data_IF_681315021254
#
_entry.id   IF_681315021254
#
_cell.length_a   1.000
_cell.length_b   1.000
_cell.length_c   1.000
_cell.angle_alpha   90.00
_cell.angle_beta   90.00
_cell.angle_gamma   90.00
#
_symmetry.space_group_name_H-M   'P 1'
#
loop_
_entity.id
_entity.type
_entity.pdbx_description
1 polymer ?
#
# COMPACT_ATOMS: atom_id res chain seq x y z
N UNK A 1 -12.07 1.79 3.10
CA UNK A 1 -12.21 3.15 3.01
C UNK A 1 -13.85 3.46 3.14
N UNK A 2 -14.63 3.94 3.64
CA UNK A 2 -15.52 4.14 4.22
C UNK A 2 -16.55 4.92 3.71
N UNK A 3 -17.35 4.89 2.82
CA UNK A 3 -18.19 5.44 1.38
C UNK A 3 -17.39 6.30 0.69
N UNK A 4 -17.37 7.14 0.34
CA UNK A 4 -16.37 8.59 -0.33
C UNK A 4 -15.16 8.84 0.24
N UNK A 5 -14.85 8.42 1.57
CA UNK A 5 -13.52 8.49 2.08
C UNK A 5 -12.53 7.65 2.37
N UNK A 6 -11.56 7.76 2.15
CA UNK A 6 -10.33 7.03 2.94
C UNK A 6 -8.68 7.54 3.01
N UNK A 7 -7.85 7.00 3.96
CA UNK A 7 -6.76 7.73 4.13
C UNK A 7 -5.90 7.03 4.02
N UNK A 8 -4.79 7.77 3.27
CA UNK A 8 -3.74 7.53 2.55
C UNK A 8 -2.28 7.74 3.28
N UNK A 9 -1.37 7.18 2.70
CA UNK A 9 0.39 7.60 3.44
C UNK A 9 0.31 7.14 5.42
N UNK A 10 0.99 8.17 5.66
CA UNK A 10 1.57 7.51 7.02
C UNK A 10 0.36 7.34 7.69
N UNK A 11 -0.73 7.86 8.08
CA UNK A 11 -2.28 7.90 8.55
C UNK A 11 -2.78 6.37 7.92
N UNK A 12 -2.54 5.82 6.64
CA UNK A 12 -3.09 4.71 6.36
C UNK A 12 -1.96 3.41 6.71
N UNK A 13 -0.68 3.85 6.84
CA UNK A 13 0.48 2.67 7.13
C UNK A 13 1.58 3.54 7.57
N UNK A 14 1.48 3.55 8.77
CA UNK A 14 2.09 4.32 10.17
C UNK A 14 3.87 2.85 10.05
N UNK A 15 4.48 3.13 9.56
CA UNK A 15 5.35 2.48 9.21
C UNK A 15 6.57 2.82 10.26
N UNK A 16 7.45 1.26 10.83
CA UNK A 16 8.53 2.21 11.56
C UNK A 16 9.55 2.26 10.74
N UNK A 17 11.12 3.68 10.99
CA UNK A 17 11.88 4.26 9.48
C UNK A 17 12.56 3.62 9.49
N UNK A 18 12.28 1.70 9.92
CA UNK A 18 13.88 1.18 9.89
C UNK A 18 14.27 1.34 8.16
N UNK A 19 13.49 0.70 7.28
CA UNK A 19 13.95 1.10 6.05
C UNK A 19 13.33 2.32 5.01
N UNK A 20 13.27 2.98 5.40
CA UNK A 20 13.31 4.52 5.04
C UNK A 20 12.16 4.90 3.67
N UNK A 21 10.94 3.33 4.05
CA UNK A 21 10.22 3.50 2.49
C UNK A 21 8.63 4.53 3.02
N UNK A 22 8.92 5.20 4.00
CA UNK A 22 7.01 5.81 3.76
C UNK A 22 7.23 6.83 2.76
N UNK A 23 8.14 7.88 2.58
CA UNK A 23 8.22 8.20 1.39
C UNK A 23 7.84 7.59 -0.05
N UNK A 24 8.18 7.06 -0.26
CA UNK A 24 8.03 6.41 -1.18
C UNK A 24 7.22 5.39 -1.47
N UNK A 25 6.67 4.43 -0.17
CA UNK A 25 5.01 4.13 -0.30
C UNK A 25 4.06 5.50 -0.57
N UNK A 26 3.69 6.94 0.09
CA UNK A 26 3.39 7.22 0.26
C UNK A 26 3.00 8.03 -1.51
N UNK A 27 4.10 8.04 -2.42
CA UNK A 27 3.82 8.26 -3.99
C UNK A 27 3.70 6.97 -4.94
N UNK A 28 3.86 5.94 -4.42
CA UNK A 28 2.78 4.36 -5.18
C UNK A 28 1.66 4.85 -4.25
N UNK A 29 1.13 5.09 -3.21
CA UNK A 29 -0.66 5.27 -2.95
C UNK A 29 -0.96 6.44 -3.62
N UNK A 30 -0.66 7.70 -4.18
CA UNK A 30 -0.96 8.63 -4.98
C UNK A 30 -1.15 7.76 -6.41
N UNK A 31 -0.04 7.15 -6.59
CA UNK A 31 -0.16 6.81 -8.59
C UNK A 31 -1.59 5.57 -8.54
N UNK A 32 -1.33 4.65 -7.39
CA UNK A 32 -2.44 4.05 -7.23
C UNK A 32 -4.13 4.35 -6.83
N UNK A 33 -3.81 4.78 -6.14
CA UNK A 33 -5.60 6.24 -5.89
C UNK A 33 -5.93 6.90 -7.28
N UNK A 34 -4.93 7.40 -7.76
CA UNK A 34 -5.41 8.67 -9.07
C UNK A 34 -5.68 7.19 -9.97
N UNK A 35 -5.54 6.29 -10.75
CA UNK A 35 -5.68 5.09 -11.10
C UNK A 35 -6.89 4.57 -11.01
N UNK A 36 -6.64 4.36 -9.91
CA UNK A 36 -8.35 3.72 -9.30
C UNK A 36 -9.66 4.77 -9.50
N UNK A 37 -9.25 5.87 -8.89
CA UNK A 37 -10.27 6.68 -9.41
C UNK A 37 -10.54 7.27 -11.14
N UNK A 38 -9.45 7.41 -11.66
CA UNK A 38 -9.58 7.48 -12.95
C UNK A 38 -10.35 6.25 -13.68
N UNK A 39 -10.16 5.25 -13.65
CA UNK A 39 -11.19 3.75 -13.56
C UNK A 39 -11.98 3.77 -13.20
N UNK A 40 -12.63 4.26 -12.51
CA UNK A 40 -14.14 4.65 -11.50
C UNK A 40 -14.48 5.81 -12.20
N UNK A 41 -14.40 6.65 -12.40
CA UNK A 41 -14.88 7.92 -13.09
C UNK A 41 -15.04 7.96 -14.51
N UNK A 42 -14.18 7.17 -15.27
CA UNK A 42 -13.80 6.93 -17.01
C UNK A 42 -14.68 7.42 -18.07
N UNK A 43 -15.10 8.65 -18.40
CA UNK A 43 -15.76 9.58 -19.22
C UNK A 43 -17.18 9.43 -19.39
N UNK A 44 -18.00 8.42 -18.27
CA UNK A 44 -18.99 8.33 -18.48
C UNK A 44 -19.78 9.41 -17.61
N UNK A 45 -20.74 10.01 -18.69
CA UNK A 45 -21.71 11.21 -18.46
C UNK A 45 -22.18 10.92 -16.82
N UNK A 46 -22.27 11.77 -15.53
CA UNK A 46 -22.94 11.18 -14.40
C UNK A 46 -24.04 11.75 -14.32
N UNK A 47 -25.17 11.13 -14.41
CA UNK A 47 -26.25 10.78 -14.34
C UNK A 47 -27.18 11.80 -12.78
N UNK A 48 -26.53 10.93 -11.93
CA UNK A 48 -26.52 11.78 -10.70
C UNK A 48 -25.37 11.41 -9.69
N UNK A 49 -26.03 12.42 -8.38
CA UNK A 49 -25.04 12.65 -7.68
C UNK A 49 -24.83 10.99 -6.86
N UNK A 50 -25.86 10.34 -6.54
CA UNK A 50 -26.04 9.22 -5.62
C UNK A 50 -24.80 7.91 -7.12
N UNK A 51 -24.83 8.10 -8.62
CA UNK A 51 -24.17 7.51 -8.73
C UNK A 51 -22.67 7.63 -8.73
N UNK A 52 -22.13 8.97 -8.67
CA UNK A 52 -21.16 9.29 -8.92
C UNK A 52 -20.36 8.76 -7.45
N UNK A 53 -21.03 9.14 -6.27
CA UNK A 53 -20.17 8.43 -5.13
C UNK A 53 -20.44 7.04 -4.70
N UNK A 54 -21.70 6.02 -5.52
CA UNK A 54 -21.08 4.56 -5.52
C UNK A 54 -19.69 4.45 -6.26
N UNK A 55 -19.59 5.27 -7.65
CA UNK A 55 -18.36 5.06 -8.51
C UNK A 55 -17.14 5.33 -7.64
N UNK A 56 -16.93 6.41 -7.04
CA UNK A 56 -15.72 7.10 -5.94
C UNK A 56 -15.83 5.84 -5.01
N UNK A 57 -16.62 5.61 -4.05
CA UNK A 57 -16.45 4.05 -3.00
C UNK A 57 -16.17 2.89 -3.47
N UNK A 58 -16.79 2.81 -4.90
CA UNK A 58 -15.77 1.45 -5.76
C UNK A 58 -14.79 1.70 -5.79
N UNK A 59 -13.98 2.52 -6.27
CA UNK A 59 -12.44 3.30 -6.84
C UNK A 59 -11.95 2.97 -5.57
N UNK A 60 -12.59 4.19 -4.58
CA UNK A 60 -11.73 3.96 -3.01
C UNK A 60 -11.30 2.59 -2.66
N UNK A 61 -12.23 1.64 -2.48
CA UNK A 61 -12.59 0.25 -2.06
C UNK A 61 -11.46 -0.49 -2.91
N UNK A 62 -11.02 -0.77 -4.48
CA UNK A 62 -10.63 -0.65 -4.94
C UNK A 62 -8.92 -0.73 -4.59
N UNK A 63 -8.84 0.35 -4.15
CA UNK A 63 -7.34 1.13 -3.49
C UNK A 63 -7.09 0.54 -2.43
N UNK A 64 -7.64 0.51 -1.69
CA UNK A 64 -7.58 -0.09 -0.17
C UNK A 64 -7.05 -1.79 -0.61
N UNK A 65 -8.23 -2.39 -1.18
CA UNK A 65 -7.63 -3.66 -1.38
C UNK A 65 -6.37 -3.77 -2.26
N UNK A 66 -5.42 -3.46 -3.05
CA UNK A 66 -4.47 -3.13 -4.08
C UNK A 66 -3.30 -2.94 -2.95
N UNK A 67 -3.33 -1.76 -2.45
CA UNK A 67 -2.28 -0.98 -0.88
C UNK A 67 -2.57 -2.30 0.30
N UNK A 68 -3.76 -2.75 0.76
CA UNK A 68 -3.20 -3.34 2.23
C UNK A 68 -2.40 -4.83 1.99
N UNK A 69 -2.23 -5.69 1.18
CA UNK A 69 -0.90 -6.28 0.69
C UNK A 69 0.05 -5.83 0.96
N UNK A 70 0.49 -4.88 -0.09
CA UNK A 70 1.81 -4.02 0.10
C UNK A 70 2.42 -3.69 1.28
N UNK A 71 1.69 -2.71 1.91
CA UNK A 71 1.63 -1.80 3.31
C UNK A 71 1.78 -3.02 4.41
N UNK A 72 1.07 -4.22 4.37
CA UNK A 72 1.07 -5.47 5.38
C UNK A 72 2.74 -5.99 5.24
N UNK A 73 3.06 -6.83 4.12
CA UNK A 73 4.28 -6.61 3.55
C UNK A 73 5.33 -5.86 4.19
N UNK A 74 5.19 -4.53 3.72
CA UNK A 74 6.41 -3.68 4.26
C UNK A 74 6.22 -3.11 5.33
N UNK A 75 5.20 -3.00 6.60
CA UNK A 75 5.58 -3.14 7.60
C UNK A 75 5.97 -4.19 8.61
N UNK A 76 5.29 -5.62 8.36
CA UNK A 76 6.29 -6.60 8.63
C UNK A 76 7.82 -6.88 8.24
N UNK A 77 8.32 -6.51 7.39
CA UNK A 77 9.63 -6.52 7.39
C UNK A 77 10.49 -5.02 7.87
N UNK A 78 9.52 -4.23 8.04
CA UNK A 78 10.44 -3.13 8.70
C UNK A 78 10.35 -3.28 10.01
N UNK A 79 9.43 -4.38 10.74
CA UNK A 79 9.26 -4.78 11.79
C UNK A 79 10.72 -5.79 12.27
N UNK A 80 10.77 -6.93 11.35
CA UNK A 80 11.50 -7.85 11.30
C UNK A 80 13.28 -7.16 11.02
N UNK A 81 13.28 -6.16 10.43
CA UNK A 81 14.54 -5.34 10.10
C UNK A 81 14.45 -4.79 11.87
N UNK A 82 14.05 -3.94 12.76
CA UNK A 82 14.50 -3.60 13.78
C UNK A 82 14.20 -4.44 14.95
N UNK A 83 13.93 -6.03 14.60
CA UNK A 83 14.61 -6.80 15.72
C UNK A 83 15.92 -7.73 15.28
N UNK A 84 16.35 -7.09 14.15
CA UNK A 84 17.84 -7.71 13.81
C UNK A 84 19.01 -7.03 14.39
N UNK A 85 18.41 -5.35 14.96
CA UNK A 85 19.57 -4.97 15.76
C UNK A 85 19.76 -6.04 17.09
N UNK A 86 21.12 -5.09 17.33
CA UNK A 86 21.55 -6.02 18.56
C UNK A 86 21.43 -5.70 20.03
N UNK A 87 20.34 -7.04 20.70
CA UNK A 87 19.87 -6.69 21.78
C UNK A 87 18.21 -7.50 22.39
N UNK A 88 17.66 -7.83 20.72
CA UNK A 88 16.45 -8.53 20.47
C UNK A 88 16.59 -9.81 21.30
N UNK A 89 15.54 -10.12 22.11
CA UNK A 89 15.33 -11.75 22.36
C UNK A 89 15.25 -12.49 22.03
N UNK A 90 15.38 -13.91 22.47
CA UNK A 90 15.45 -15.56 21.62
C UNK A 90 14.19 -15.58 20.98
N UNK A 91 13.57 -15.13 21.43
CA UNK A 91 12.15 -15.09 21.18
C UNK A 91 11.89 -14.14 19.56
N UNK A 92 12.32 -13.27 19.37
CA UNK A 92 12.56 -12.31 18.26
C UNK A 92 13.46 -13.01 17.23
N UNK A 93 14.09 -13.29 17.62
CA UNK A 93 15.28 -14.92 16.47
C UNK A 93 14.83 -15.88 15.71
N UNK A 94 13.50 -16.55 16.99
CA UNK A 94 12.80 -17.42 16.63
C UNK A 94 11.64 -16.94 15.23
N UNK A 95 11.03 -15.85 15.65
CA UNK A 95 10.02 -14.97 15.11
C UNK A 95 10.62 -15.05 14.15
N UNK A 96 12.01 -14.12 13.78
CA UNK A 96 12.76 -14.10 12.42
C UNK A 96 12.42 -15.07 11.52
N UNK A 97 13.27 -16.45 11.58
CA UNK A 97 13.61 -17.53 11.03
C UNK A 97 12.11 -18.30 10.37
N UNK A 98 10.98 -18.28 11.38
CA UNK A 98 9.54 -18.65 10.57
C UNK A 98 8.97 -17.32 10.01
N UNK A 99 9.49 -16.34 10.13
CA UNK A 99 8.53 -15.35 8.79
C UNK A 99 9.49 -14.86 8.00
N UNK A 100 10.58 -14.64 7.86
CA UNK A 100 12.06 -14.44 6.71
C UNK A 100 11.90 -15.59 5.77
N UNK A 101 11.46 -16.73 6.07
CA UNK A 101 11.27 -17.87 5.24
C UNK A 101 10.06 -18.18 4.31
N UNK A 102 9.12 -17.50 4.92
CA UNK A 102 7.52 -16.88 4.13
C UNK A 102 7.61 -15.75 3.59
N UNK A 103 8.60 -14.23 3.42
CA UNK A 103 8.62 -13.62 2.76
C UNK A 103 9.17 -13.58 1.47
N UNK A 104 8.37 -13.57 0.07
CA UNK A 104 9.31 -14.07 -0.85
C UNK A 104 10.25 -12.09 -1.25
N UNK A 105 11.21 -12.38 -1.99
CA UNK A 105 11.95 -11.41 -2.01
C UNK A 105 13.40 -10.70 -0.89
N UNK A 106 14.30 -10.64 -1.92
CA UNK A 106 15.81 -9.87 -1.32
C UNK A 106 15.53 -8.40 -0.22
N UNK A 107 16.28 -8.41 0.95
CA UNK A 107 16.56 -7.54 1.14
C UNK A 107 16.21 -6.02 1.04
N UNK A 108 16.22 -6.00 -0.71
CA UNK A 108 16.45 -4.84 -1.00
C UNK A 108 15.07 -4.73 -2.73
N UNK A 109 14.15 -5.88 -2.46
CA UNK A 109 13.24 -6.30 -3.76
C UNK A 109 12.14 -5.15 -3.62
N UNK A 110 12.00 -4.44 -2.30
CA UNK A 110 10.87 -3.35 -2.22
C UNK A 110 11.21 -1.97 -2.31
N UNK A 111 12.39 -1.55 -3.29
CA UNK A 111 12.74 -0.80 -3.62
C UNK A 111 12.50 -0.64 -5.14
N UNK A 112 12.48 -2.14 -5.82
CA UNK A 112 12.29 -2.08 -6.85
C UNK A 112 10.15 -2.49 -7.31
N UNK A 113 9.71 -2.08 -6.79
CA UNK A 113 8.17 -1.78 -7.05
C UNK A 113 7.85 -1.45 -7.79
N UNK A 114 7.07 -2.13 -8.95
CA UNK A 114 6.23 -1.60 -10.07
C UNK A 114 4.78 -1.48 -9.40
N UNK A 115 4.62 -0.23 -8.59
CA UNK A 115 3.60 0.32 -8.92
C UNK A 115 2.10 0.71 -10.26
N UNK A 116 2.69 0.02 -11.43
CA UNK A 116 2.01 0.34 -12.43
C UNK A 116 1.68 2.06 -12.78
N UNK A 117 2.06 2.08 -14.64
CA UNK A 117 2.03 3.43 -15.27
C UNK A 117 0.53 4.03 -14.90
N UNK A 118 0.44 5.52 -14.30
CA UNK A 118 -0.13 7.04 -14.87
C UNK A 118 -0.76 6.98 -16.21
N UNK A 119 -0.16 6.56 -17.15
CA UNK A 119 -0.93 7.07 -18.30
C UNK A 119 -1.94 5.89 -18.68
N UNK A 120 -1.31 4.77 -18.36
CA UNK A 120 -2.15 3.58 -19.50
C UNK A 120 -3.38 3.77 -18.90
N UNK A 121 -4.14 4.33 -18.15
CA UNK A 121 -5.77 4.28 -17.58
C UNK A 121 -6.11 5.72 -18.46
N UNK A 122 -5.59 6.33 -19.23
CA UNK A 122 -5.85 8.10 -19.49
C UNK A 122 -6.06 8.32 -21.07
N UNK A 123 -6.15 6.19 -21.86
CA UNK A 123 -6.30 6.43 -23.12
C UNK A 123 -8.27 6.06 -23.22
#
# INVERSE_FOLDING_TARGET
SKGTVTIAGDAMHAMTPYIGQGGCSTLEDAVVLVRCLAEGLNGKLITSANEERKRIEQALKKYVEERRWRVFMLMTKSYITGLSQPGSGKFAKFLREKIMTKVPGDALSHAEYDCGGLFDTMK
#
